data_IF_903218616920
#
_entry.id   IF_903218616920
#
_cell.length_a   1.000
_cell.length_b   1.000
_cell.length_c   1.000
_cell.angle_alpha   90.00
_cell.angle_beta   90.00
_cell.angle_gamma   90.00
#
_symmetry.space_group_name_H-M   'P 1'
#
loop_
_entity.id
_entity.type
_entity.pdbx_description
1 polymer ?
#
# COMPACT_ATOMS: atom_id res chain seq x y z
N UNK A 1 26.27 -15.67 -56.21
CA UNK A 1 24.78 -15.88 -55.88
C UNK A 1 24.69 -16.39 -54.07
N UNK A 2 25.41 -16.26 -53.24
CA UNK A 2 25.69 -17.34 -52.22
C UNK A 2 25.74 -16.71 -50.76
N UNK A 3 25.51 -15.41 -51.01
CA UNK A 3 25.74 -14.41 -50.03
C UNK A 3 24.70 -13.75 -49.21
N UNK A 4 23.14 -13.95 -49.51
CA UNK A 4 22.12 -13.29 -49.17
C UNK A 4 21.35 -14.69 -48.30
N UNK A 5 21.83 -15.73 -48.56
CA UNK A 5 20.88 -16.83 -47.42
C UNK A 5 21.32 -16.53 -45.85
N UNK A 6 22.78 -16.04 -45.58
CA UNK A 6 23.22 -16.53 -44.61
C UNK A 6 22.44 -14.86 -43.68
N UNK A 7 21.92 -14.04 -44.23
CA UNK A 7 21.52 -13.11 -43.70
C UNK A 7 20.09 -13.55 -43.04
N UNK A 8 19.54 -13.83 -43.60
CA UNK A 8 17.81 -14.06 -42.94
C UNK A 8 17.90 -15.17 -42.15
N UNK A 9 18.92 -16.02 -42.54
CA UNK A 9 18.51 -16.76 -40.61
C UNK A 9 18.92 -16.56 -40.09
N UNK A 10 20.29 -15.17 -39.50
CA UNK A 10 20.55 -14.50 -38.16
C UNK A 10 19.57 -13.59 -38.14
N UNK A 11 18.47 -12.88 -38.63
CA UNK A 11 17.42 -12.23 -38.14
C UNK A 11 16.21 -13.14 -37.74
N UNK A 12 16.22 -14.18 -38.09
CA UNK A 12 15.17 -14.89 -37.41
C UNK A 12 15.29 -15.71 -36.19
N UNK A 13 16.42 -15.82 -36.06
CA UNK A 13 16.72 -16.52 -34.66
C UNK A 13 16.75 -15.25 -33.34
N UNK A 14 17.38 -14.00 -33.97
CA UNK A 14 16.93 -13.27 -33.05
C UNK A 14 15.83 -12.92 -32.72
N UNK A 15 15.00 -12.50 -33.48
CA UNK A 15 13.55 -12.69 -33.53
C UNK A 15 12.64 -13.77 -32.29
N UNK A 16 13.25 -14.88 -32.77
CA UNK A 16 12.67 -15.84 -31.62
C UNK A 16 13.54 -15.81 -30.59
N UNK A 17 14.60 -15.71 -30.25
CA UNK A 17 14.95 -15.25 -29.30
C UNK A 17 14.57 -14.59 -27.83
N UNK A 18 13.57 -13.15 -28.69
CA UNK A 18 13.24 -12.34 -27.99
C UNK A 18 11.58 -12.57 -27.57
N UNK A 19 10.83 -13.00 -28.85
CA UNK A 19 10.10 -13.61 -28.51
C UNK A 19 9.56 -14.69 -27.17
N UNK A 20 10.95 -15.70 -27.01
CA UNK A 20 10.97 -16.83 -25.78
C UNK A 20 10.96 -16.14 -24.69
N UNK A 21 12.23 -14.79 -24.51
CA UNK A 21 12.02 -14.04 -23.13
C UNK A 21 10.78 -13.51 -22.68
N UNK A 22 10.18 -13.06 -23.58
CA UNK A 22 9.08 -12.22 -23.40
C UNK A 22 7.75 -13.08 -22.84
N UNK A 23 7.64 -14.27 -23.15
CA UNK A 23 6.74 -15.69 -23.10
C UNK A 23 7.02 -15.96 -21.40
N UNK A 24 8.76 -15.76 -21.46
CA UNK A 24 9.06 -16.18 -20.08
C UNK A 24 9.16 -15.07 -18.82
N UNK A 25 9.21 -13.95 -19.48
CA UNK A 25 8.96 -12.70 -18.44
C UNK A 25 7.44 -12.75 -18.01
N UNK A 26 6.36 -12.89 -18.98
CA UNK A 26 4.93 -12.54 -18.48
C UNK A 26 4.55 -13.71 -17.77
N UNK A 27 5.21 -15.23 -18.07
CA UNK A 27 5.52 -16.15 -16.99
C UNK A 27 5.53 -16.12 -15.63
N UNK A 28 6.46 -15.41 -15.12
CA UNK A 28 7.16 -15.33 -13.97
C UNK A 28 6.37 -14.12 -13.59
N UNK A 29 5.94 -13.10 -14.27
CA UNK A 29 4.63 -11.75 -13.47
C UNK A 29 3.64 -12.58 -13.13
N UNK A 30 2.63 -13.45 -14.04
CA UNK A 30 1.66 -14.20 -13.49
C UNK A 30 2.13 -14.64 -12.23
N UNK A 31 3.23 -16.06 -12.18
CA UNK A 31 3.33 -16.71 -11.20
C UNK A 31 3.81 -15.25 -9.57
N UNK A 32 4.60 -14.39 -9.56
CA UNK A 32 4.47 -13.14 -8.74
C UNK A 32 2.71 -12.84 -8.19
N UNK A 33 2.57 -12.57 -9.13
CA UNK A 33 0.76 -12.12 -8.78
C UNK A 33 -0.03 -13.05 -8.01
N UNK A 34 0.24 -14.78 -8.23
CA UNK A 34 -0.50 -15.45 -7.67
C UNK A 34 0.21 -15.77 -6.40
N UNK A 35 1.13 -15.39 -6.00
CA UNK A 35 1.57 -15.31 -4.47
C UNK A 35 0.89 -13.98 -4.05
N UNK A 36 0.21 -13.48 -3.92
CA UNK A 36 -0.17 -12.35 -3.24
C UNK A 36 -1.62 -12.42 -2.88
N UNK A 37 -1.81 -11.47 -1.88
CA UNK A 37 -3.32 -12.10 -1.62
C UNK A 37 -4.09 -10.97 -1.57
N UNK A 38 -4.57 -10.56 -2.58
CA UNK A 38 -5.79 -9.49 -2.94
C UNK A 38 -7.03 -9.79 -3.06
N UNK A 39 -7.50 -9.47 -1.72
CA UNK A 39 -9.11 -9.54 -1.54
C UNK A 39 -10.10 -9.12 -2.94
N UNK A 40 -9.47 -7.41 -3.01
CA UNK A 40 -10.93 -7.75 -4.35
C UNK A 40 -10.35 -8.36 -5.39
N UNK A 41 -9.36 -8.88 -6.20
CA UNK A 41 -9.35 -10.00 -7.07
C UNK A 41 -10.42 -11.34 -6.41
N UNK A 42 -10.55 -11.43 -5.25
CA UNK A 42 -11.40 -12.92 -5.07
C UNK A 42 -12.80 -12.42 -4.51
N UNK A 43 -13.50 -11.53 -5.68
CA UNK A 43 -14.79 -11.46 -5.18
C UNK A 43 -15.26 -10.08 -4.35
N UNK A 44 -14.45 -9.68 -3.35
CA UNK A 44 -14.55 -8.28 -2.35
C UNK A 44 -15.13 -7.28 -3.49
N UNK A 45 -16.03 -6.73 -3.05
CA UNK A 45 -16.50 -5.32 -3.72
C UNK A 45 -16.10 -4.63 -2.34
N UNK A 46 -16.54 -4.29 -1.44
CA UNK A 46 -16.13 -3.38 -0.42
C UNK A 46 -16.24 -4.11 0.96
N UNK A 47 -15.21 -3.51 1.78
CA UNK A 47 -15.70 -3.85 3.09
C UNK A 47 -16.08 -1.91 4.20
N UNK A 48 -16.89 -2.69 5.04
CA UNK A 48 -17.14 -1.58 6.14
C UNK A 48 -16.80 -1.58 7.75
N UNK A 49 -16.12 -0.53 7.68
CA UNK A 49 -15.14 -1.09 9.73
C UNK A 49 -15.70 0.28 10.17
N UNK A 50 -15.82 0.04 11.75
CA UNK A 50 -15.49 1.07 12.79
C UNK A 50 -14.11 1.41 12.91
N UNK A 51 -14.00 2.21 13.22
CA UNK A 51 -12.32 3.30 12.96
C UNK A 51 -11.81 3.83 14.57
N UNK A 52 -10.93 2.63 15.52
CA UNK A 52 -10.82 3.33 16.54
C UNK A 52 -9.51 4.13 16.61
N UNK A 53 -9.29 5.35 16.43
CA UNK A 53 -8.07 5.77 16.63
C UNK A 53 -7.14 6.24 17.96
N UNK A 54 -6.33 6.05 18.09
CA UNK A 54 -5.25 6.23 19.31
C UNK A 54 -4.98 7.71 19.23
N UNK A 55 -5.95 8.68 19.72
CA UNK A 55 -5.83 9.79 20.20
C UNK A 55 -4.77 10.23 21.55
N UNK A 56 -4.95 9.58 22.56
CA UNK A 56 -4.26 9.99 23.66
C UNK A 56 -2.76 9.72 23.13
N UNK A 57 -2.43 8.96 22.28
CA UNK A 57 -0.82 8.48 21.98
C UNK A 57 -0.52 9.52 21.00
N UNK A 58 -1.14 10.13 20.19
CA UNK A 58 -1.00 11.09 18.82
C UNK A 58 -0.55 12.55 20.09
N UNK A 59 -1.63 13.05 20.82
CA UNK A 59 -1.27 14.10 21.03
C UNK A 59 -0.78 13.96 22.78
N UNK A 60 -0.05 12.78 23.41
CA UNK A 60 0.82 13.37 24.30
C UNK A 60 2.47 13.12 23.66
N UNK A 61 2.35 12.95 22.52
CA UNK A 61 3.87 12.57 21.57
C UNK A 61 3.51 14.23 21.50
N UNK A 62 2.87 14.89 20.37
CA UNK A 62 2.59 16.07 19.58
C UNK A 62 2.49 17.72 20.94
N UNK A 63 1.87 17.14 21.58
CA UNK A 63 1.51 18.37 22.95
C UNK A 63 2.09 18.11 24.33
N UNK A 64 3.40 18.30 23.81
CA UNK A 64 4.26 18.78 25.23
C UNK A 64 3.78 20.15 25.76
N UNK A 65 2.52 20.48 25.56
CA UNK A 65 1.91 22.21 26.00
C UNK A 65 1.54 21.99 27.40
N UNK A 66 1.79 21.58 29.01
CA UNK A 66 1.44 21.52 29.74
C UNK A 66 0.08 22.56 30.20
N UNK A 67 -0.93 21.94 29.70
CA UNK A 67 -2.14 22.47 29.78
C UNK A 67 -3.32 21.80 30.55
N UNK A 68 -3.65 21.88 31.62
CA UNK A 68 -4.15 20.79 32.77
C UNK A 68 -5.77 20.89 32.33
N UNK A 69 -6.24 21.34 31.61
CA UNK A 69 -7.24 21.10 31.25
C UNK A 69 -7.68 19.97 29.80
N UNK A 70 -6.76 19.59 29.22
CA UNK A 70 -6.53 18.80 28.07
C UNK A 70 -7.45 17.18 28.23
N UNK A 71 -7.51 17.08 29.46
CA UNK A 71 -6.91 15.20 29.64
C UNK A 71 -9.01 14.97 29.57
N UNK A 72 -10.04 15.83 29.98
CA UNK A 72 -11.38 15.33 30.32
C UNK A 72 -11.70 15.83 29.08
N UNK A 73 -11.41 17.16 28.24
CA UNK A 73 -11.77 17.38 26.74
C UNK A 73 -11.55 16.33 25.65
N UNK A 74 -10.13 15.63 26.24
CA UNK A 74 -9.77 14.70 25.27
C UNK A 74 -10.44 13.42 25.26
N UNK A 75 -10.95 13.23 26.37
CA UNK A 75 -11.84 11.63 26.79
C UNK A 75 -13.37 11.57 26.15
N UNK A 76 -13.72 13.39 26.00
CA UNK A 76 -15.06 13.48 25.66
C UNK A 76 -15.11 13.52 23.73
N UNK A 77 -13.33 13.96 23.36
CA UNK A 77 -13.35 13.87 21.74
C UNK A 77 -13.20 12.50 21.27
N UNK A 78 -12.43 11.20 22.13
CA UNK A 78 -11.81 10.31 22.16
C UNK A 78 -13.12 9.35 22.39
N UNK A 79 -14.25 9.39 22.52
CA UNK A 79 -15.11 8.07 22.89
C UNK A 79 -15.33 7.70 21.43
N UNK A 80 -15.19 6.61 21.05
CA UNK A 80 -15.17 5.52 19.73
C UNK A 80 -16.48 6.07 18.94
N UNK A 81 -16.97 6.93 18.60
CA UNK A 81 -18.06 7.37 18.33
C UNK A 81 -18.43 7.21 17.06
N UNK A 82 -18.38 6.36 16.09
CA UNK A 82 -19.22 5.92 15.43
C UNK A 82 -18.04 6.07 13.94
N UNK A 83 -16.94 6.42 13.85
CA UNK A 83 -16.33 6.68 13.03
C UNK A 83 -16.29 5.52 12.07
N UNK A 84 -16.52 5.40 10.72
CA UNK A 84 -16.69 4.24 9.95
C UNK A 84 -15.35 4.36 8.64
N UNK A 85 -14.81 3.30 8.00
CA UNK A 85 -14.30 3.45 6.66
C UNK A 85 -15.22 2.29 6.09
N UNK A 86 -15.33 3.04 4.57
CA UNK A 86 -15.53 2.39 3.61
C UNK A 86 -15.20 2.28 2.96
N UNK A 87 -14.51 0.83 2.19
CA UNK A 87 -13.37 0.40 1.56
C UNK A 87 -13.53 0.12 -0.08
N UNK A 88 -13.50 0.43 -0.91
CA UNK A 88 -13.99 -0.49 -2.56
C UNK A 88 -12.50 -0.53 -3.07
N UNK A 89 -12.48 -1.17 -4.50
CA UNK A 89 -11.43 -1.46 -5.39
C UNK A 89 -10.84 0.12 -5.56
N UNK A 90 -11.48 1.41 -5.62
CA UNK A 90 -11.08 2.21 -6.15
C UNK A 90 -11.36 3.44 -5.45
N UNK A 91 -12.02 3.40 -3.73
CA UNK A 91 -11.71 4.27 -3.11
C UNK A 91 -11.68 3.57 -1.78
N UNK A 92 -11.65 4.97 -0.57
CA UNK A 92 -11.53 4.69 0.68
C UNK A 92 -12.52 6.43 0.81
N UNK A 93 -13.58 6.08 1.75
CA UNK A 93 -14.50 6.74 2.13
C UNK A 93 -14.15 7.10 3.72
N UNK A 94 -13.69 7.61 4.56
CA UNK A 94 -13.60 7.93 6.05
C UNK A 94 -15.31 9.03 6.09
N UNK A 95 -16.46 8.60 7.47
CA UNK A 95 -17.04 8.96 8.10
C UNK A 95 -16.62 9.09 9.45
N UNK A 96 -16.51 10.62 9.78
CA UNK A 96 -16.53 11.35 11.19
C UNK A 96 -18.26 11.25 11.93
N UNK A 97 -17.94 10.55 13.30
CA UNK A 97 -19.34 10.20 13.84
C UNK A 97 -19.27 11.51 14.53
N UNK A 98 -18.68 12.81 14.01
CA UNK A 98 -19.01 13.99 14.57
C UNK A 98 -19.98 14.70 13.82
N UNK A 99 -20.91 15.78 14.42
CA UNK A 99 -21.66 16.80 13.83
C UNK A 99 -20.47 18.21 13.70
N UNK A 100 -20.73 18.77 13.01
CA UNK A 100 -20.04 19.79 12.64
C UNK A 100 -19.97 20.71 13.87
N UNK A 101 -21.10 20.81 14.07
CA UNK A 101 -21.60 21.67 15.43
C UNK A 101 -20.91 21.17 16.93
N UNK A 102 -20.69 20.12 16.64
CA UNK A 102 -19.59 19.45 17.83
C UNK A 102 -18.59 19.91 17.64
N UNK A 103 -17.68 19.33 16.56
CA UNK A 103 -16.35 19.29 16.09
C UNK A 103 -16.19 21.18 16.61
N UNK A 104 -16.67 21.51 15.86
CA UNK A 104 -16.85 23.25 16.00
C UNK A 104 -16.67 23.70 17.37
N UNK A 105 -17.10 22.92 18.37
CA UNK A 105 -17.11 23.78 19.94
C UNK A 105 -15.79 22.84 20.51
N UNK A 106 -15.28 22.24 19.79
CA UNK A 106 -13.57 21.44 20.64
C UNK A 106 -12.68 22.33 20.45
N UNK A 107 -11.64 22.53 21.21
CA UNK A 107 -10.69 23.39 20.83
C UNK A 107 -9.79 22.80 19.69
N UNK A 108 -9.91 21.24 19.48
CA UNK A 108 -9.24 21.24 18.28
C UNK A 108 -9.88 19.87 17.47
N UNK A 109 -11.22 20.11 17.80
CA UNK A 109 -12.10 19.53 16.97
C UNK A 109 -11.91 19.41 15.52
N UNK A 110 -11.53 20.56 14.74
CA UNK A 110 -11.37 20.70 13.18
C UNK A 110 -9.85 19.99 13.05
N UNK A 111 -8.78 19.25 14.16
CA UNK A 111 -7.73 18.80 13.39
C UNK A 111 -7.89 17.64 13.88
N UNK A 112 -8.61 16.87 14.60
CA UNK A 112 -8.83 15.45 15.44
C UNK A 112 -9.94 15.24 14.05
N UNK A 113 -10.40 15.89 13.32
CA UNK A 113 -11.48 15.41 12.01
C UNK A 113 -10.37 15.45 10.56
N UNK A 114 -9.63 16.56 10.57
CA UNK A 114 -8.67 16.36 9.56
C UNK A 114 -7.61 14.68 9.69
N UNK A 115 -6.61 15.05 11.00
CA UNK A 115 -6.14 13.73 11.30
C UNK A 115 -6.85 12.47 10.99
N UNK A 116 -7.95 11.93 11.72
CA UNK A 116 -8.87 10.85 11.06
C UNK A 116 -9.10 10.70 9.65
N UNK A 117 -9.55 11.39 8.97
CA UNK A 117 -9.47 11.72 7.35
C UNK A 117 -8.17 11.39 6.78
N UNK A 118 -7.13 12.24 7.01
CA UNK A 118 -5.92 12.01 6.49
C UNK A 118 -5.27 10.66 6.69
N UNK A 119 -4.83 10.49 8.38
CA UNK A 119 -4.55 9.17 8.17
C UNK A 119 -4.96 8.12 8.50
N UNK A 120 -6.28 7.92 8.17
CA UNK A 120 -6.66 6.30 8.05
C UNK A 120 -7.57 6.41 6.16
N UNK A 121 -7.61 7.45 5.49
CA UNK A 121 -7.22 7.48 4.15
C UNK A 121 -6.12 7.44 3.52
N UNK A 122 -5.11 7.95 3.96
CA UNK A 122 -3.61 8.34 3.22
C UNK A 122 -3.40 6.39 3.31
N UNK A 123 -3.22 6.00 4.47
CA UNK A 123 -2.91 4.51 5.08
C UNK A 123 -3.82 3.10 3.85
N UNK A 124 -5.14 3.26 4.21
CA UNK A 124 -5.73 2.22 3.57
C UNK A 124 -5.68 3.20 1.26
N UNK A 125 -5.44 3.78 0.85
CA UNK A 125 -5.30 4.38 0.21
C UNK A 125 -3.07 3.68 -0.44
N UNK A 126 -2.61 3.62 0.96
CA UNK A 126 -1.50 2.94 0.49
C UNK A 126 -1.48 1.55 0.60
N UNK A 127 -2.17 0.83 1.32
CA UNK A 127 -2.27 -0.91 0.95
C UNK A 127 -3.33 -0.94 0.02
N UNK A 128 -4.57 0.09 -0.60
CA UNK A 128 -5.20 -0.59 -1.44
C UNK A 128 -4.22 -1.19 -3.24
N UNK A 129 -3.43 -1.26 -3.50
CA UNK A 129 -2.18 -1.38 -4.82
C UNK A 129 -2.23 -2.94 -4.16
N UNK A 130 -2.07 -3.31 -2.74
CA UNK A 130 -1.59 -4.66 -2.26
C UNK A 130 -3.05 -5.70 -2.19
N UNK A 131 -3.96 -5.15 -1.92
CA UNK A 131 -5.46 -5.30 -1.60
C UNK A 131 -6.10 -5.61 -2.88
N UNK A 132 -5.49 -4.72 -4.19
CA UNK A 132 -5.91 -4.83 -6.08
C UNK A 132 -5.13 -5.92 -6.42
N UNK A 133 -4.05 -6.12 -6.25
CA UNK A 133 -2.73 -6.63 -6.71
C UNK A 133 -2.21 -5.35 -7.83
N UNK A 134 -2.64 -4.34 -7.41
CA UNK A 134 -2.05 -3.53 -8.52
C UNK A 134 -0.79 -2.69 -7.87
N UNK A 135 -0.14 -3.54 -6.94
CA UNK A 135 1.25 -3.22 -7.11
C UNK A 135 2.33 -3.93 -8.09
N UNK A 136 1.71 -4.56 -8.88
CA UNK A 136 2.34 -5.56 -9.61
C UNK A 136 1.67 -4.59 -10.98
N UNK A 137 3.06 -4.59 -12.39
CA UNK A 137 2.03 -4.30 -13.45
C UNK A 137 1.18 -5.37 -14.29
N UNK A 138 0.74 -4.44 -14.79
CA UNK A 138 -0.27 -5.01 -15.45
C UNK A 138 -0.11 -6.34 -16.17
N UNK A 139 -0.57 -7.15 -16.67
CA UNK A 139 -0.16 -8.33 -17.27
C UNK A 139 -0.12 -8.31 -18.63
N UNK A 140 -0.99 -7.16 -19.13
CA UNK A 140 -0.87 -6.63 -20.63
C UNK A 140 0.61 -5.67 -20.68
N UNK A 141 1.74 -5.23 -19.56
CA UNK A 141 2.49 -4.24 -19.60
C UNK A 141 4.27 -4.93 -19.86
N UNK A 142 4.09 -4.86 -21.13
CA UNK A 142 6.07 -5.51 -21.46
C UNK A 142 7.00 -4.99 -20.08
N UNK A 143 7.45 -6.15 -19.68
CA UNK A 143 8.24 -6.20 -18.72
C UNK A 143 9.88 -6.69 -19.20
N UNK A 144 10.43 -7.09 -18.30
CA UNK A 144 11.83 -7.08 -18.33
C UNK A 144 12.34 -7.94 -17.03
N UNK A 145 12.47 -9.41 -16.52
CA UNK A 145 13.06 -10.00 -15.35
C UNK A 145 14.58 -10.49 -15.88
N UNK A 146 14.95 -10.21 -14.41
CA UNK A 146 16.76 -10.55 -14.74
C UNK A 146 16.69 -11.61 -13.30
N UNK A 147 16.94 -12.44 -13.24
CA UNK A 147 17.54 -13.27 -12.32
C UNK A 147 18.92 -12.97 -11.96
N UNK A 148 19.24 -13.19 -10.42
CA UNK A 148 20.50 -13.13 -9.67
C UNK A 148 20.17 -14.32 -8.66
N UNK A 149 21.81 -13.96 -7.88
CA UNK A 149 21.70 -15.13 -7.21
C UNK A 149 20.63 -14.63 -5.78
N UNK A 150 20.27 -13.46 -5.50
CA UNK A 150 19.60 -12.70 -4.44
C UNK A 150 17.94 -12.68 -4.82
N UNK A 151 17.92 -12.94 -5.88
CA UNK A 151 15.84 -13.05 -6.64
C UNK A 151 15.91 -12.49 -7.69
N UNK A 152 15.10 -11.56 -8.02
CA UNK A 152 14.62 -11.17 -9.24
C UNK A 152 14.70 -9.44 -9.44
N UNK A 153 14.77 -9.09 -10.35
CA UNK A 153 14.82 -7.65 -10.90
C UNK A 153 13.46 -7.61 -11.94
N UNK A 154 12.74 -6.75 -11.69
CA UNK A 154 11.62 -6.88 -13.14
C UNK A 154 11.82 -5.05 -13.22
N UNK A 155 11.89 -4.73 -14.92
CA UNK A 155 12.08 -3.35 -15.31
C UNK A 155 10.66 -3.50 -15.82
N UNK A 156 9.92 -2.24 -15.91
CA UNK A 156 9.27 -2.34 -17.05
C UNK A 156 8.94 -0.24 -16.97
N UNK A 157 7.94 -0.05 -18.04
CA UNK A 157 7.56 1.63 -18.25
C UNK A 157 6.29 1.94 -18.35
N UNK A 158 6.21 2.78 -17.50
CA UNK A 158 4.67 3.42 -17.07
C UNK A 158 4.51 4.62 -17.96
N UNK A 159 3.72 5.33 -18.80
CA UNK A 159 4.05 6.11 -19.25
C UNK A 159 5.80 6.50 -19.68
N UNK A 160 6.29 7.78 -19.10
CA UNK A 160 7.55 8.16 -19.44
C UNK A 160 8.53 7.94 -18.36
N UNK A 161 7.89 6.92 -17.52
CA UNK A 161 9.00 6.59 -16.07
C UNK A 161 9.29 5.28 -15.78
N UNK A 162 10.45 4.92 -15.97
CA UNK A 162 11.37 3.84 -15.97
C UNK A 162 10.45 3.21 -14.69
N UNK A 163 10.51 2.07 -14.21
CA UNK A 163 10.29 1.50 -13.34
C UNK A 163 11.21 0.12 -12.96
N UNK A 164 11.39 0.21 -11.72
CA UNK A 164 12.33 -1.17 -11.46
C UNK A 164 12.09 -1.59 -9.74
N UNK A 165 11.37 -3.07 -9.68
CA UNK A 165 11.27 -3.67 -8.68
C UNK A 165 11.86 -5.02 -8.43
N UNK A 166 12.31 -4.85 -6.94
CA UNK A 166 13.22 -6.08 -6.54
C UNK A 166 12.27 -7.19 -5.99
N UNK A 167 12.95 -8.09 -6.44
CA UNK A 167 12.13 -9.48 -5.60
C UNK A 167 13.31 -10.67 -4.77
N UNK A 168 12.48 -10.92 -3.56
CA UNK A 168 13.14 -11.85 -2.98
C UNK A 168 13.02 -13.44 -3.83
N UNK A 169 14.10 -14.30 -3.57
CA UNK A 169 13.71 -15.40 -4.55
C UNK A 169 12.48 -16.18 -4.37
N UNK A 170 11.44 -15.69 -3.12
CA UNK A 170 10.28 -16.41 -3.09
C UNK A 170 9.45 -16.00 -3.80
N UNK A 171 9.67 -14.26 -4.58
CA UNK A 171 8.74 -13.50 -5.24
C UNK A 171 7.89 -12.51 -4.36
N UNK A 172 8.42 -12.08 -3.16
CA UNK A 172 8.34 -11.54 -2.20
C UNK A 172 8.89 -9.88 -2.65
N UNK A 173 8.31 -9.13 -3.33
CA UNK A 173 8.46 -7.46 -3.12
C UNK A 173 9.12 -7.14 -2.15
N UNK A 174 10.21 -6.63 -2.21
CA UNK A 174 11.35 -6.01 -1.26
C UNK A 174 10.99 -4.31 -1.69
N UNK A 175 11.36 -3.89 -2.83
CA UNK A 175 11.23 -2.73 -3.10
C UNK A 175 11.01 -2.25 -4.27
N UNK A 176 10.78 -1.00 -4.62
CA UNK A 176 10.14 -0.65 -5.87
C UNK A 176 10.88 1.31 -6.51
N UNK A 177 11.75 1.34 -7.30
CA UNK A 177 11.81 2.43 -7.55
C UNK A 177 11.60 2.95 -8.72
N UNK A 178 11.03 4.30 -9.02
CA UNK A 178 10.46 5.09 -10.03
C UNK A 178 11.80 6.40 -10.21
N UNK A 179 12.06 6.26 -11.72
CA UNK A 179 13.61 6.56 -12.23
C UNK A 179 13.53 7.96 -12.80
N UNK A 180 12.38 8.63 -13.28
CA UNK A 180 12.10 9.68 -13.61
C UNK A 180 10.62 9.86 -14.09
N UNK A 181 10.34 11.62 -13.81
CA UNK A 181 11.20 12.67 -13.96
C UNK A 181 11.76 13.22 -12.54
N UNK A 182 10.77 12.09 -11.33
CA UNK A 182 11.47 12.70 -10.37
C UNK A 182 11.79 11.22 -9.78
N UNK A 183 12.54 11.16 -8.75
CA UNK A 183 13.30 9.51 -8.28
C UNK A 183 12.32 9.32 -6.88
N UNK A 184 11.40 8.49 -7.02
CA UNK A 184 10.85 7.69 -5.78
C UNK A 184 11.69 6.33 -5.37
N UNK A 185 11.57 6.30 -4.52
CA UNK A 185 11.89 5.08 -3.80
C UNK A 185 10.85 4.59 -2.72
N UNK A 186 10.66 3.15 -2.67
CA UNK A 186 9.46 2.32 -2.02
C UNK A 186 10.30 0.85 -1.78
N UNK A 187 10.48 0.97 -0.23
CA UNK A 187 10.32 -0.36 0.58
C UNK A 187 8.78 -1.11 0.56
N UNK A 188 8.73 -2.16 0.70
CA UNK A 188 7.82 -3.39 1.17
C UNK A 188 8.66 -4.47 1.80
N UNK A 189 7.32 -4.86 2.94
CA UNK A 189 7.84 -6.05 3.56
C UNK A 189 6.40 -6.70 3.35
N UNK A 190 6.55 -8.15 3.30
CA UNK A 190 5.21 -8.79 3.38
C UNK A 190 5.50 -10.12 4.48
N UNK A 191 4.40 -10.23 5.06
CA UNK A 191 4.42 -11.50 5.95
C UNK A 191 3.65 -12.34 4.97
N UNK A 192 3.84 -14.13 5.15
CA UNK A 192 2.46 -15.25 4.39
C UNK A 192 1.32 -15.23 5.45
N UNK A 193 0.86 -15.22 4.74
CA UNK A 193 -0.73 -15.31 5.30
C UNK A 193 -1.36 -16.34 4.43
N UNK A 194 -2.70 -16.85 4.62
CA UNK A 194 -3.18 -18.31 4.55
C UNK A 194 -3.79 -18.46 2.89
N UNK A 195 -3.70 -17.50 2.56
CA UNK A 195 -3.97 -17.42 1.03
C UNK A 195 -3.15 -16.15 0.11
N UNK A 196 -1.91 -16.11 0.79
CA UNK A 196 -0.52 -15.56 0.05
C UNK A 196 0.22 -14.34 0.85
N UNK A 197 0.89 -13.52 0.30
CA UNK A 197 1.76 -12.70 1.18
C UNK A 197 0.80 -11.59 1.18
N UNK A 198 0.62 -11.20 2.15
CA UNK A 198 0.31 -9.50 3.27
C UNK A 198 1.29 -8.88 3.21
N UNK A 199 0.60 -7.38 3.11
CA UNK A 199 1.46 -6.72 3.18
C UNK A 199 1.71 -6.02 4.63
N UNK A 200 2.78 -6.28 4.94
CA UNK A 200 2.91 -5.67 6.47
C UNK A 200 3.49 -4.33 6.70
N UNK A 201 4.24 -3.99 5.54
CA UNK A 201 4.90 -2.54 5.83
C UNK A 201 5.26 -2.32 4.37
N UNK A 202 4.89 -0.84 4.43
CA UNK A 202 5.14 0.10 3.22
C UNK A 202 5.94 1.79 3.51
N UNK A 203 7.00 1.73 3.45
CA UNK A 203 7.46 2.75 3.46
C UNK A 203 8.30 3.97 1.99
N UNK A 204 8.18 5.26 2.45
CA UNK A 204 8.69 6.02 1.24
C UNK A 204 9.32 7.16 1.44
N UNK A 205 9.86 7.92 0.67
CA UNK A 205 10.15 9.39 0.82
C UNK A 205 9.38 10.20 1.57
N UNK A 206 9.01 11.00 1.89
CA UNK A 206 8.42 12.34 2.11
C UNK A 206 8.25 12.98 1.27
N UNK A 207 9.44 13.73 0.86
CA UNK A 207 10.03 14.04 -0.91
C UNK A 207 10.19 13.71 -1.84
N UNK A 208 10.36 11.91 -1.50
CA UNK A 208 10.42 11.17 -3.01
C UNK A 208 11.97 10.81 -2.22
N UNK A 209 12.93 11.64 -1.81
CA UNK A 209 13.83 11.58 -0.92
C UNK A 209 13.72 10.01 0.67
N UNK A 210 13.77 8.95 0.54
CA UNK A 210 13.67 7.88 1.32
C UNK A 210 15.16 7.69 2.48
N UNK A 211 15.76 9.07 2.49
CA UNK A 211 16.77 9.29 3.44
C UNK A 211 16.22 8.69 4.87
N UNK A 212 16.63 8.15 6.29
CA UNK A 212 16.69 8.13 7.33
C UNK A 212 16.54 9.31 7.93
N UNK A 213 15.30 9.94 8.75
CA UNK A 213 14.61 10.30 9.17
C UNK A 213 13.74 11.25 8.35
N UNK A 214 13.46 11.13 7.00
CA UNK A 214 12.17 11.79 5.93
C UNK A 214 11.73 10.59 5.55
N UNK A 215 11.16 9.60 6.26
CA UNK A 215 10.44 8.06 5.57
C UNK A 215 9.08 8.47 6.39
N UNK A 216 7.74 8.23 5.80
CA UNK A 216 6.18 7.92 5.85
C UNK A 216 6.51 6.62 5.77
N UNK A 217 6.18 5.64 6.88
CA UNK A 217 6.26 4.54 6.93
C UNK A 217 4.94 3.92 7.54
N UNK A 218 4.17 3.10 6.61
CA UNK A 218 2.65 2.52 6.95
C UNK A 218 2.86 0.98 7.26
N UNK A 219 2.61 0.96 8.67
CA UNK A 219 2.49 -0.80 9.11
C UNK A 219 1.24 -0.99 9.09
N UNK A 220 0.46 -2.63 8.57
CA UNK A 220 -0.38 -3.45 8.68
C UNK A 220 -0.39 -4.71 9.77
N UNK A 221 -1.27 -5.00 10.35
CA UNK A 221 -1.52 -5.83 10.46
C UNK A 221 -2.72 -6.18 10.08
N UNK A 222 -3.62 -8.32 10.32
CA UNK A 222 -4.70 -8.54 9.54
C UNK A 222 -5.81 -8.92 10.37
N UNK A 223 -6.64 -9.08 10.27
CA UNK A 223 -7.75 -9.90 10.75
C UNK A 223 -8.72 -10.77 9.64
N UNK A 224 -8.87 -11.96 9.82
CA UNK A 224 -9.85 -12.95 8.93
C UNK A 224 -11.58 -12.59 9.05
N UNK A 225 -12.26 -11.67 7.96
CA UNK A 225 -13.60 -11.51 7.96
C UNK A 225 -14.44 -12.01 6.63
N UNK A 226 -15.13 -13.41 7.24
CA UNK A 226 -15.64 -13.80 6.11
C UNK A 226 -14.52 -14.44 5.05
N UNK A 227 -13.87 -15.07 4.99
CA UNK A 227 -12.57 -15.98 4.79
C UNK A 227 -11.78 -14.63 4.03
N UNK A 228 -11.50 -13.29 4.05
CA UNK A 228 -10.76 -12.28 3.66
C UNK A 228 -9.97 -11.71 4.68
N UNK A 229 -8.90 -11.20 4.10
CA UNK A 229 -7.96 -10.31 5.02
C UNK A 229 -7.72 -9.60 4.77
N UNK A 230 -8.28 -8.65 6.09
CA UNK A 230 -8.72 -7.23 5.91
C UNK A 230 -7.45 -6.72 6.60
N UNK A 231 -7.13 -5.60 6.67
CA UNK A 231 -6.05 -4.34 7.82
C UNK A 231 -7.01 -4.40 9.60
N UNK A 232 -6.26 -4.70 10.08
CA UNK A 232 -6.68 -5.02 11.40
C UNK A 232 -6.26 -3.75 12.52
N UNK A 233 -4.85 -3.87 12.63
CA UNK A 233 -4.18 -2.18 13.32
C UNK A 233 -3.63 -1.69 11.89
N UNK A 234 -3.22 -0.86 12.03
CA UNK A 234 -2.39 0.33 10.78
C UNK A 234 -1.95 1.67 11.97
N UNK A 235 -0.57 1.37 11.69
CA UNK A 235 0.35 2.67 12.38
C UNK A 235 1.05 3.42 11.17
N UNK A 236 0.99 5.02 10.59
CA UNK A 236 1.52 5.74 10.57
C UNK A 236 2.67 6.40 11.25
N UNK A 237 3.75 6.43 10.44
CA UNK A 237 5.13 6.84 11.15
C UNK A 237 5.46 7.86 10.54
N UNK A 238 5.87 9.29 10.83
CA UNK A 238 6.32 10.18 9.81
C UNK A 238 7.52 10.62 10.76
N UNK A 239 8.42 10.26 10.40
CA UNK A 239 9.65 10.05 10.82
C UNK A 239 10.55 11.73 10.90
N UNK A 240 10.19 12.06 10.03
CA UNK A 240 10.76 14.33 10.08
C UNK A 240 9.86 14.97 11.29
N UNK A 241 8.68 14.43 11.70
CA UNK A 241 8.39 15.43 12.61
C UNK A 241 8.09 14.02 14.22
N UNK A 242 8.27 12.75 14.00
CA UNK A 242 8.08 12.33 15.17
C UNK A 242 6.48 12.03 15.17
N UNK A 243 6.04 11.94 14.58
CA UNK A 243 4.90 11.67 14.53
C UNK A 243 3.84 9.93 14.35
N UNK A 244 3.33 9.87 15.22
CA UNK A 244 2.53 8.20 15.27
C UNK A 244 1.53 8.05 15.36
N UNK A 245 0.68 8.00 14.17
CA UNK A 245 -0.78 8.11 14.32
C UNK A 245 -1.13 6.14 14.16
N UNK A 246 -2.47 5.74 15.45
CA UNK A 246 -2.21 4.11 14.83
C UNK A 246 -3.99 4.52 15.21
N UNK A 247 -4.57 3.03 14.61
CA UNK A 247 -5.89 2.85 14.64
C UNK A 247 -6.17 1.87 14.49
N UNK A 248 -7.43 0.75 15.07
CA UNK A 248 -7.76 -0.27 14.31
C UNK A 248 -9.15 -0.17 13.95
N UNK A 249 -9.10 -1.31 12.69
CA UNK A 249 -10.45 -1.46 12.07
C UNK A 249 -10.82 -2.82 12.94
N UNK A 250 -12.39 -2.44 12.89
CA UNK A 250 -12.80 -3.49 14.11
C UNK A 250 -14.47 -3.16 13.83
N UNK A 251 -15.46 -4.01 13.97
CA UNK A 251 -16.95 -4.53 13.44
C UNK A 251 -17.11 -4.88 12.00
N UNK A 252 -16.12 -5.02 11.28
CA UNK A 252 -15.86 -5.19 9.67
C UNK A 252 -17.17 -6.25 9.50
N UNK A 253 -17.66 -5.54 7.90
CA UNK A 253 -18.22 -6.52 7.35
C UNK A 253 -18.09 -6.44 5.71
N UNK A 254 -18.30 -7.18 4.68
CA UNK A 254 -17.91 -7.71 3.46
C UNK A 254 -18.98 -7.71 2.59
N UNK A 255 -19.01 -7.31 1.78
CA UNK A 255 -19.99 -7.22 0.21
C UNK A 255 -18.80 -7.94 -0.49
N UNK A 256 -19.82 -9.09 -1.01
CA UNK A 256 -18.85 -9.89 -2.15
C UNK A 256 -20.23 -9.83 -3.29
N UNK A 257 -19.09 -10.02 -4.80
CA UNK A 257 -19.93 -10.34 -6.17
C UNK A 257 -20.14 -11.95 -6.19
N UNK A 258 -21.63 -11.95 -6.29
CA UNK A 258 -21.93 -13.83 -6.67
C UNK A 258 -21.65 -14.27 -7.54
#
# INVERSE_FOLDING_TARGET
>A
MQIYRASIVFCFCAMLCHAQDTKTDQALLSQAREKYDAPFNRNLQSFDCAVDFSWKEHFTETTRVGDEGTDEELELIFQPIRNRVTVTRENVTVFSGFTDDAISKLPHGGMAEFLLEHAVQKSLYSWLPAGTNTILPNPATPVSFKQSSSGYKLAFKIQNSDIEMVFAPDMRLQSAALKAPQSEHFETSFASGPQGFLLTSWTMGEDGNSEPGNRLIFTFTYQAVDGMQLPEQVAVIRESHHEVWRYRLSDCTVKTTK
#
